data_IF_926606233201
#
_entry.id   IF_926606233201
#
_cell.length_a   1.000
_cell.length_b   1.000
_cell.length_c   1.000
_cell.angle_alpha   90.00
_cell.angle_beta   90.00
_cell.angle_gamma   90.00
#
_symmetry.space_group_name_H-M   'P 1'
#
loop_
_entity.id
_entity.type
_entity.pdbx_description
1 polymer ?
#
# COMPACT_ATOMS: atom_id res chain seq x y z
N UNK A 1 26.50 22.03 -33.48
CA UNK A 1 27.48 22.22 -32.35
C UNK A 1 26.01 21.53 -31.51
N UNK A 2 25.86 20.00 -30.95
CA UNK A 2 25.08 19.54 -29.47
C UNK A 2 25.91 20.04 -28.35
N UNK A 3 25.17 20.48 -27.50
CA UNK A 3 24.82 20.56 -25.90
C UNK A 3 24.78 19.36 -25.46
N UNK A 4 25.45 18.03 -25.61
CA UNK A 4 25.67 17.14 -24.61
C UNK A 4 25.48 17.42 -23.17
N UNK A 5 24.45 17.98 -22.50
CA UNK A 5 23.81 17.75 -21.11
C UNK A 5 24.90 16.66 -20.49
N UNK A 6 25.85 16.90 -19.83
CA UNK A 6 26.49 16.08 -19.19
C UNK A 6 25.31 15.63 -17.91
N UNK A 7 24.63 14.77 -17.48
CA UNK A 7 23.67 14.09 -16.58
C UNK A 7 24.99 14.11 -15.44
N UNK A 8 24.67 15.01 -14.68
CA UNK A 8 25.61 15.26 -13.05
C UNK A 8 24.92 13.69 -12.93
N UNK A 9 26.62 13.08 -12.30
CA UNK A 9 25.97 11.93 -11.33
C UNK A 9 24.81 11.71 -10.48
N UNK A 10 23.99 11.05 -10.91
CA UNK A 10 22.72 10.74 -9.76
C UNK A 10 23.45 10.19 -8.17
N UNK A 11 23.36 10.68 -7.24
CA UNK A 11 23.55 10.92 -5.99
C UNK A 11 23.12 9.75 -5.86
N UNK A 12 23.26 8.01 -5.32
CA UNK A 12 22.87 7.03 -5.05
C UNK A 12 21.87 7.29 -4.06
N UNK A 13 22.42 7.98 -2.46
CA UNK A 13 21.45 8.44 -1.92
C UNK A 13 20.59 9.60 -1.73
N UNK A 14 20.47 10.08 -2.68
CA UNK A 14 19.50 11.45 -2.72
C UNK A 14 18.33 11.17 -2.84
N UNK A 15 17.31 11.32 -1.86
CA UNK A 15 15.71 11.39 -1.95
C UNK A 15 14.85 12.69 -2.91
N UNK A 16 14.74 12.02 -3.80
CA UNK A 16 13.74 12.99 -4.74
C UNK A 16 12.62 13.59 -3.73
N UNK A 17 12.66 14.63 -3.57
CA UNK A 17 11.23 15.46 -2.89
C UNK A 17 9.99 15.25 -3.32
N UNK A 18 9.75 14.95 -4.57
CA UNK A 18 8.55 14.49 -5.10
C UNK A 18 7.98 12.97 -5.39
N UNK A 19 8.96 12.14 -4.85
CA UNK A 19 8.60 10.72 -4.36
C UNK A 19 8.09 10.93 -2.80
N UNK A 20 8.30 11.50 -1.50
CA UNK A 20 7.86 11.23 -0.78
C UNK A 20 6.21 12.26 -0.73
N UNK A 21 6.34 13.58 -1.19
CA UNK A 21 5.03 14.44 -1.45
C UNK A 21 4.15 13.67 -2.20
N UNK A 22 4.18 12.96 -3.45
CA UNK A 22 3.43 12.25 -4.16
C UNK A 22 2.77 11.26 -2.96
N UNK A 23 3.62 10.46 -2.44
CA UNK A 23 3.01 9.18 -1.50
C UNK A 23 2.31 10.38 -0.14
N UNK A 24 2.68 11.20 0.21
CA UNK A 24 1.50 11.60 1.37
C UNK A 24 0.49 12.05 0.62
N UNK A 25 0.56 12.93 -0.84
CA UNK A 25 -1.12 13.11 -1.07
C UNK A 25 -1.63 11.99 -1.45
N UNK A 26 -1.44 11.09 -2.06
CA UNK A 26 -2.28 9.48 -2.26
C UNK A 26 -2.89 8.63 -0.67
N UNK A 27 -1.92 8.81 -0.08
CA UNK A 27 -1.89 8.32 1.64
C UNK A 27 -3.18 8.83 2.49
N UNK A 28 -3.49 10.48 2.29
CA UNK A 28 -4.21 11.61 2.67
C UNK A 28 -5.52 11.01 1.73
N UNK A 29 -5.33 10.79 0.48
CA UNK A 29 -6.73 10.90 -0.44
C UNK A 29 -7.20 9.76 0.28
N UNK A 30 -6.41 8.34 0.22
CA UNK A 30 -6.81 7.08 0.67
C UNK A 30 -7.41 6.98 1.70
N UNK A 31 -6.74 7.35 3.05
CA UNK A 31 -6.97 7.43 4.36
C UNK A 31 -8.93 8.13 4.34
N UNK A 32 -9.14 9.89 3.42
CA UNK A 32 -10.26 9.95 3.46
C UNK A 32 -10.95 9.33 3.26
N UNK A 33 -10.64 8.53 1.52
CA UNK A 33 -11.97 7.85 0.80
C UNK A 33 -12.25 6.99 2.02
N UNK A 34 -11.00 5.67 2.48
CA UNK A 34 -11.70 4.57 3.78
C UNK A 34 -12.72 5.34 4.38
N UNK A 35 -12.35 6.63 5.38
CA UNK A 35 -13.45 6.76 6.02
C UNK A 35 -14.72 8.01 6.09
N UNK A 36 -14.91 8.13 4.75
CA UNK A 36 -15.74 8.89 4.47
C UNK A 36 -16.70 7.94 3.47
N UNK A 37 -16.65 6.68 3.28
CA UNK A 37 -17.38 5.74 2.14
C UNK A 37 -16.51 4.47 2.75
N UNK A 38 -17.38 4.02 3.57
CA UNK A 38 -16.55 2.41 3.77
C UNK A 38 -17.12 1.61 3.30
N UNK A 39 -18.37 2.15 2.33
CA UNK A 39 -18.89 1.29 1.11
C UNK A 39 -18.31 1.17 -0.43
N UNK A 40 -17.02 1.52 -0.30
CA UNK A 40 -16.05 2.08 -1.46
C UNK A 40 -16.20 1.09 -2.16
N UNK A 41 -16.54 0.62 -3.02
CA UNK A 41 -16.44 -0.46 -4.54
C UNK A 41 -17.29 -1.26 -3.97
N UNK A 42 -19.07 -0.65 -3.58
CA UNK A 42 -20.00 -1.44 -3.64
C UNK A 42 -20.66 -1.55 -5.26
N UNK A 43 -21.84 -2.39 -5.23
CA UNK A 43 -22.37 -2.92 -6.30
C UNK A 43 -23.63 -2.07 -5.75
N UNK A 44 -24.29 -1.46 -6.61
CA UNK A 44 -26.15 -1.19 -6.60
C UNK A 44 -26.59 -2.11 -6.85
N UNK A 45 -27.64 -3.27 -6.03
CA UNK A 45 -28.44 -3.99 -6.98
C UNK A 45 -29.86 -3.27 -6.82
N UNK A 46 -30.88 -3.45 -7.96
CA UNK A 46 -32.31 -3.24 -7.68
C UNK A 46 -32.97 -4.36 -6.97
N UNK A 47 -33.76 -3.69 -6.04
CA UNK A 47 -34.70 -4.58 -5.36
C UNK A 47 -36.54 -4.09 -5.73
N UNK A 48 -37.26 -5.13 -5.71
CA UNK A 48 -38.17 -4.41 -5.20
C UNK A 48 -38.90 -3.44 -4.66
N UNK A 49 -37.80 -3.70 -3.68
CA UNK A 49 -38.42 -2.46 -2.16
C UNK A 49 -37.77 -1.54 -2.24
N UNK A 50 -36.47 -1.52 -3.41
CA UNK A 50 -35.46 -0.05 -3.43
C UNK A 50 -34.30 -0.74 -4.41
N UNK A 51 -33.19 0.69 -4.07
CA UNK A 51 -31.82 0.10 -4.03
C UNK A 51 -31.22 -0.49 -2.99
N UNK A 52 -30.21 -1.22 -3.25
CA UNK A 52 -29.41 -2.19 -1.96
C UNK A 52 -28.24 -1.91 -2.00
N UNK A 53 -27.32 -1.14 -1.68
CA UNK A 53 -25.75 -1.38 -2.22
C UNK A 53 -25.29 -2.60 -1.31
N UNK A 54 -24.65 -3.52 -1.79
CA UNK A 54 -23.96 -4.53 -1.27
C UNK A 54 -22.65 -4.68 -1.58
N UNK A 55 -21.81 -4.00 -0.05
CA UNK A 55 -20.74 -3.49 0.17
C UNK A 55 -19.35 -4.74 -0.72
N UNK A 56 -18.28 -4.42 -1.09
CA UNK A 56 -17.12 -5.36 -1.22
C UNK A 56 -16.82 -6.07 -0.01
N UNK A 57 -16.58 -5.58 0.94
CA UNK A 57 -15.73 -5.57 2.31
C UNK A 57 -16.59 -6.06 3.08
N UNK A 58 -16.32 -7.09 4.38
CA UNK A 58 -17.04 -7.29 4.95
C UNK A 58 -16.82 -6.51 6.54
N UNK A 59 -17.76 -6.82 7.58
CA UNK A 59 -17.90 -6.33 8.99
C UNK A 59 -15.72 -6.11 9.19
N UNK A 60 -15.21 -7.38 9.48
CA UNK A 60 -13.92 -7.64 9.48
C UNK A 60 -12.69 -6.36 9.00
N UNK A 61 -13.25 -5.65 7.39
CA UNK A 61 -12.44 -4.60 7.26
C UNK A 61 -13.01 -3.57 7.75
N UNK A 62 -14.19 -3.21 8.34
CA UNK A 62 -14.80 -2.30 9.47
C UNK A 62 -14.06 -2.19 10.32
N UNK A 63 -13.68 -3.46 10.88
CA UNK A 63 -13.15 -3.36 12.68
C UNK A 63 -11.61 -3.42 12.26
N UNK A 64 -11.20 -3.69 11.06
CA UNK A 64 -9.73 -3.44 10.62
C UNK A 64 -9.27 -1.66 10.99
N UNK A 65 -10.24 -0.69 10.60
CA UNK A 65 -10.30 0.23 9.65
C UNK A 65 -9.02 1.14 10.74
N UNK A 66 -9.05 1.44 12.30
CA UNK A 66 -8.57 1.34 13.33
C UNK A 66 -7.03 1.86 12.52
N UNK A 67 -6.78 0.49 12.69
CA UNK A 67 -5.47 -0.06 12.54
C UNK A 67 -4.57 0.22 10.97
N UNK A 68 -5.35 0.14 10.29
CA UNK A 68 -5.19 0.76 8.57
C UNK A 68 -4.55 2.61 8.91
N UNK A 69 -5.77 3.23 9.17
CA UNK A 69 -5.64 4.44 9.75
C UNK A 69 -4.36 4.75 10.30
N UNK A 70 -4.09 3.89 11.37
CA UNK A 70 -3.01 4.02 11.99
C UNK A 70 -1.29 4.05 11.26
N UNK A 71 -1.62 2.62 10.00
CA UNK A 71 -0.64 2.42 9.27
C UNK A 71 -0.56 3.13 8.23
N UNK A 72 -1.58 4.45 8.14
CA UNK A 72 -1.31 5.25 6.97
C UNK A 72 -0.73 6.15 7.62
N UNK A 73 -0.93 6.84 8.69
CA UNK A 73 0.00 7.47 9.20
C UNK A 73 0.77 7.30 9.75
N UNK A 74 1.77 6.37 10.15
CA UNK A 74 3.06 5.54 10.13
C UNK A 74 3.43 5.79 8.70
N UNK A 75 2.75 5.16 7.65
CA UNK A 75 3.33 5.95 6.59
C UNK A 75 3.85 7.69 6.04
N UNK A 76 2.94 8.46 6.71
CA UNK A 76 2.95 9.43 6.47
C UNK A 76 4.02 10.31 7.31
N UNK A 77 4.34 9.59 8.45
CA UNK A 77 5.56 9.96 9.03
C UNK A 77 6.99 9.77 8.74
N UNK A 78 6.62 8.74 7.94
CA UNK A 78 7.84 7.97 7.02
C UNK A 78 8.20 8.74 5.70
N UNK A 79 7.35 9.38 5.20
CA UNK A 79 7.52 9.99 4.01
C UNK A 79 8.19 11.62 4.56
N UNK A 80 7.79 12.09 6.12
CA UNK A 80 8.30 13.53 6.66
C UNK A 80 9.46 13.17 6.82
N UNK A 81 9.74 12.35 7.64
CA UNK A 81 11.38 11.86 8.05
C UNK A 81 12.48 11.78 6.54
N UNK A 82 11.81 10.88 5.10
CA UNK A 82 12.37 11.39 4.25
C UNK A 82 12.35 12.84 3.36
N UNK A 83 11.80 13.39 3.72
CA UNK A 83 11.52 14.83 3.10
C UNK A 83 12.22 15.82 4.11
N UNK A 84 12.47 15.62 5.10
CA UNK A 84 13.96 16.18 6.21
C UNK A 84 14.90 15.77 5.67
N UNK A 85 15.56 14.62 6.27
CA UNK A 85 16.34 14.05 5.39
C UNK A 85 17.12 14.27 3.82
N UNK A 86 16.12 14.61 3.15
CA UNK A 86 16.46 14.61 1.80
C UNK A 86 17.74 13.63 1.36
N UNK A 87 18.01 12.23 1.77
CA UNK A 87 18.87 11.25 1.52
C UNK A 87 18.66 10.15 2.65
N UNK A 88 19.72 9.35 1.88
CA UNK A 88 19.25 7.99 2.31
C UNK A 88 20.21 7.86 3.44
N UNK A 89 20.10 8.15 4.64
CA UNK A 89 21.10 7.87 6.06
C UNK A 89 20.69 6.50 6.86
N UNK A 90 21.12 5.96 7.64
CA UNK A 90 21.38 4.56 7.85
C UNK A 90 20.01 5.15 9.41
N UNK A 91 19.76 6.33 10.07
CA UNK A 91 18.44 6.51 10.74
C UNK A 91 17.41 6.53 9.61
N UNK A 92 17.42 6.79 8.57
CA UNK A 92 16.77 6.83 7.43
C UNK A 92 15.97 5.68 7.23
N UNK A 93 16.66 4.44 7.00
CA UNK A 93 16.67 3.28 6.76
C UNK A 93 16.14 2.86 7.62
N UNK A 94 16.18 3.04 8.57
CA UNK A 94 15.96 2.18 9.89
C UNK A 94 14.53 2.65 10.59
N UNK A 95 14.02 3.82 10.27
CA UNK A 95 12.56 4.61 10.41
C UNK A 95 12.16 3.85 9.10
N UNK A 96 12.36 3.58 7.66
CA UNK A 96 11.61 2.94 7.12
C UNK A 96 10.88 1.63 7.44
N UNK A 97 12.25 0.77 7.62
CA UNK A 97 11.82 -0.30 7.80
C UNK A 97 10.76 -0.74 9.17
N UNK A 98 10.95 0.30 10.14
CA UNK A 98 10.06 0.21 11.83
C UNK A 98 9.06 0.59 11.29
N UNK A 99 8.89 1.96 10.44
CA UNK A 99 7.43 2.97 10.34
C UNK A 99 6.57 1.75 8.81
N UNK A 100 7.33 1.18 7.88
CA UNK A 100 5.88 0.37 7.35
C UNK A 100 5.67 -1.48 8.15
N UNK A 101 6.62 -1.44 8.87
CA UNK A 101 5.84 -3.25 9.55
C UNK A 101 4.51 -3.03 10.29
N UNK A 102 3.87 -2.12 10.40
CA UNK A 102 2.57 -1.91 11.06
C UNK A 102 1.50 -1.87 9.88
N UNK A 103 1.77 -1.73 8.95
CA UNK A 103 0.80 -1.70 7.55
C UNK A 103 1.06 -2.88 6.74
N UNK A 104 2.04 -3.52 6.85
CA UNK A 104 2.57 -4.90 6.19
C UNK A 104 1.84 -5.94 7.23
N UNK A 105 1.92 -5.80 8.70
CA UNK A 105 1.31 -6.76 9.42
C UNK A 105 -0.61 -6.78 9.89
N UNK A 106 -0.82 -5.23 9.08
CA UNK A 106 -2.17 -5.00 9.33
C UNK A 106 -2.83 -5.78 7.84
N UNK A 107 -2.16 -5.86 6.97
CA UNK A 107 -2.25 -5.95 5.67
C UNK A 107 -2.46 -7.79 5.38
N UNK A 108 -1.92 -8.25 6.50
CA UNK A 108 -1.30 -9.46 6.55
C UNK A 108 -2.62 -10.30 6.97
N UNK A 109 -2.59 -9.83 8.31
CA UNK A 109 -3.81 -9.95 9.42
C UNK A 109 -5.14 -10.27 8.49
N UNK A 110 -5.74 -9.28 7.99
CA UNK A 110 -6.38 -8.79 7.34
C UNK A 110 -6.56 -9.57 5.82
N UNK A 111 -6.03 -9.75 5.33
CA UNK A 111 -6.25 -10.63 3.98
C UNK A 111 -5.55 -12.10 4.06
N UNK A 112 -5.23 -12.63 5.40
CA UNK A 112 -5.57 -14.07 5.88
C UNK A 112 -6.57 -14.03 6.11
N UNK A 113 -7.66 -13.31 6.79
CA UNK A 113 -9.21 -13.94 6.86
C UNK A 113 -9.78 -14.09 5.78
N UNK A 114 -10.59 -15.35 5.69
CA UNK A 114 -11.23 -15.23 4.67
C UNK A 114 -12.69 -14.78 4.27
N UNK A 115 -12.79 -14.30 5.60
CA UNK A 115 -13.91 -13.50 5.74
C UNK A 115 -13.93 -11.92 5.35
N UNK A 116 -12.57 -11.62 4.92
CA UNK A 116 -12.64 -9.87 4.46
C UNK A 116 -13.57 -9.63 3.74
N UNK A 117 -13.67 -10.36 2.68
CA UNK A 117 -14.49 -10.08 1.61
C UNK A 117 -15.75 -10.53 1.42
N UNK A 118 -17.03 -9.72 1.27
CA UNK A 118 -18.21 -9.75 1.10
C UNK A 118 -18.63 -10.59 -0.14
N UNK A 119 -18.97 -11.96 0.39
CA UNK A 119 -18.88 -13.18 -0.78
C UNK A 119 -20.37 -12.63 -1.75
N UNK A 120 -21.71 -12.32 -1.32
CA UNK A 120 -22.54 -11.45 -2.01
C UNK A 120 -22.46 -10.15 -3.11
N UNK A 121 -21.42 -9.75 -2.90
CA UNK A 121 -20.72 -8.85 -3.87
C UNK A 121 -20.27 -9.13 -5.37
N UNK A 122 -19.27 -10.82 -4.87
CA UNK A 122 -19.28 -11.31 -6.00
C UNK A 122 -20.25 -11.75 -6.87
N UNK A 123 -21.17 -12.38 -6.08
CA UNK A 123 -22.52 -12.78 -6.44
C UNK A 123 -23.38 -12.10 -7.54
N UNK A 124 -22.98 -10.61 -7.05
CA UNK A 124 -24.15 -9.25 -7.53
C UNK A 124 -22.90 -9.11 -8.90
N UNK A 125 -21.90 -8.85 -8.67
CA UNK A 125 -20.90 -9.21 -10.06
C UNK A 125 -21.61 -9.97 -10.99
N UNK A 126 -20.96 -10.94 -10.47
CA UNK A 126 -21.70 -11.94 -11.78
C UNK A 126 -23.10 -11.94 -12.20
N UNK A 127 -23.88 -11.79 -11.18
CA UNK A 127 -25.64 -11.68 -11.57
C UNK A 127 -25.47 -9.99 -13.04
N UNK A 128 -24.57 -9.29 -13.16
CA UNK A 128 -24.57 -8.18 -13.38
C UNK A 128 -23.96 -8.19 -14.72
N UNK A 129 -22.64 -9.23 -14.64
CA UNK A 129 -21.68 -9.38 -15.92
C UNK A 129 -21.96 -11.53 -16.16
N UNK A 130 -22.98 -11.43 -16.50
CA UNK A 130 -22.97 -13.02 -16.29
C UNK A 130 -21.83 -13.65 -17.29
N UNK A 131 -20.79 -14.32 -16.90
CA UNK A 131 -19.48 -15.11 -17.68
C UNK A 131 -20.11 -16.26 -17.46
N UNK A 132 -20.16 -16.88 -18.69
CA UNK A 132 -19.52 -18.56 -18.14
C UNK A 132 -18.20 -18.94 -17.52
N UNK A 133 -18.12 -18.36 -16.10
CA UNK A 133 -17.32 -18.87 -15.47
C UNK A 133 -16.87 -20.16 -14.47
N UNK A 134 -15.90 -20.61 -14.76
CA UNK A 134 -16.32 -22.51 -14.05
C UNK A 134 -16.04 -22.03 -12.49
N UNK A 135 -15.33 -20.54 -12.23
CA UNK A 135 -15.21 -20.18 -10.97
C UNK A 135 -16.81 -19.69 -10.00
N UNK A 136 -16.67 -19.94 -8.83
CA UNK A 136 -17.70 -19.71 -7.85
C UNK A 136 -17.55 -18.08 -7.14
N UNK A 137 -18.58 -17.46 -7.08
CA UNK A 137 -17.84 -16.33 -6.32
C UNK A 137 -17.41 -16.26 -5.17
N UNK A 138 -17.45 -17.44 -4.11
CA UNK A 138 -16.62 -17.90 -3.18
C UNK A 138 -15.41 -18.29 -3.71
N UNK A 139 -14.62 -18.84 -4.67
CA UNK A 139 -13.58 -19.41 -4.82
C UNK A 139 -13.17 -17.46 -5.58
N UNK A 140 -13.81 -17.29 -6.32
CA UNK A 140 -13.41 -15.65 -6.74
C UNK A 140 -12.88 -14.87 -5.89
N UNK A 141 -14.09 -14.92 -4.51
CA UNK A 141 -13.25 -13.96 -3.36
C UNK A 141 -12.16 -14.67 -2.67
N UNK A 142 -12.04 -15.59 -2.70
CA UNK A 142 -10.88 -16.24 -2.40
C UNK A 142 -9.35 -16.63 -2.98
N UNK A 143 -9.44 -16.32 -4.23
CA UNK A 143 -8.45 -16.04 -5.07
C UNK A 143 -7.97 -15.09 -5.46
N UNK A 144 -8.93 -13.40 -4.86
CA UNK A 144 -9.02 -12.18 -5.08
C UNK A 144 -7.81 -12.08 -3.92
N UNK A 145 -8.31 -12.69 -2.60
CA UNK A 145 -7.68 -12.38 -1.50
C UNK A 145 -6.40 -13.06 -1.50
N UNK A 146 -6.24 -14.15 -1.91
CA UNK A 146 -4.44 -15.09 -2.06
C UNK A 146 -3.85 -14.10 -3.22
N UNK A 147 -4.47 -13.82 -3.73
CA UNK A 147 -3.85 -12.25 -5.34
C UNK A 147 -3.27 -11.22 -3.75
N UNK A 148 -4.10 -10.47 -3.47
CA UNK A 148 -3.67 -9.65 -2.74
C UNK A 148 -2.55 -10.36 -1.33
N UNK A 149 -2.69 -10.87 -1.19
CA UNK A 149 -2.08 -11.48 0.38
C UNK A 149 -0.04 -12.07 -0.41
N UNK A 150 -0.46 -12.36 -1.34
CA UNK A 150 0.74 -12.39 -2.11
C UNK A 150 1.67 -11.78 -2.88
N UNK A 151 0.79 -10.29 -3.26
CA UNK A 151 1.48 -9.37 -3.50
C UNK A 151 1.55 -8.35 -2.36
N UNK A 152 1.09 -8.65 -1.24
CA UNK A 152 1.49 -7.67 -0.25
C UNK A 152 2.63 -8.08 0.58
N UNK A 153 2.96 -9.88 0.44
CA UNK A 153 4.16 -9.92 0.97
C UNK A 153 5.27 -9.94 -0.12
N UNK A 154 5.21 -10.06 -1.21
CA UNK A 154 6.27 -9.96 -2.42
C UNK A 154 6.69 -8.58 -2.25
N UNK A 155 5.81 -7.62 -2.03
CA UNK A 155 5.99 -6.20 -2.26
C UNK A 155 6.81 -5.77 -0.66
N UNK A 156 6.54 -6.11 0.05
CA UNK A 156 7.27 -5.82 1.49
C UNK A 156 8.54 -6.67 1.23
N UNK A 157 9.06 -7.43 1.08
CA UNK A 157 10.16 -8.63 0.71
C UNK A 157 11.09 -7.54 -0.20
N UNK A 158 10.51 -7.56 -1.66
CA UNK A 158 11.29 -6.31 -2.31
C UNK A 158 11.72 -4.84 -1.47
N UNK A 159 10.59 -4.38 -0.97
CA UNK A 159 10.90 -2.72 -0.35
C UNK A 159 12.00 -3.17 0.93
N UNK A 160 12.42 -4.09 1.68
CA UNK A 160 13.08 -4.87 3.24
C UNK A 160 14.43 -4.73 2.12
N UNK A 161 14.33 -5.94 1.24
CA UNK A 161 15.74 -6.00 0.53
C UNK A 161 16.70 -4.69 -0.08
N UNK A 162 15.27 -3.60 -0.73
CA UNK A 162 15.74 -2.56 -1.46
C UNK A 162 16.46 -1.83 -0.05
N UNK A 163 15.45 -1.22 0.65
CA UNK A 163 16.12 -0.99 2.48
C UNK A 163 17.65 -1.45 3.12
N UNK A 164 17.56 -2.56 2.99
CA UNK A 164 18.64 -3.07 3.21
C UNK A 164 19.87 -3.32 2.38
N UNK A 165 19.60 -3.17 0.93
CA UNK A 165 20.71 -2.88 0.47
C UNK A 165 21.16 -1.48 0.66
N UNK A 166 20.44 -0.55 0.90
CA UNK A 166 20.98 0.95 1.44
C UNK A 166 21.18 0.73 2.30
N UNK A 167 21.24 0.32 3.04
CA UNK A 167 21.81 0.13 4.60
C UNK A 167 23.49 -0.72 4.48
N UNK A 168 23.31 -1.50 3.50
CA UNK A 168 24.84 -2.04 3.24
C UNK A 168 26.14 -0.75 2.22
N UNK A 169 24.78 -0.39 1.62
CA UNK A 169 25.89 0.38 0.95
C UNK A 169 26.19 1.56 1.44
N UNK A 170 25.39 2.45 2.76
CA UNK A 170 25.92 3.57 3.18
C UNK A 170 26.87 2.61 4.65
N UNK A 171 27.38 1.49 5.10
CA UNK A 171 27.79 0.78 5.70
C UNK A 171 29.34 1.21 5.16
N UNK A 172 29.44 0.48 3.88
CA UNK A 172 30.26 0.10 2.60
C UNK A 172 31.23 2.24 2.14
N UNK A 173 30.17 2.31 2.98
CA UNK A 173 30.55 3.80 1.57
C UNK A 173 32.15 4.83 2.49
N UNK A 174 33.02 4.77 1.82
CA UNK A 174 33.94 5.80 2.31
C UNK A 174 33.32 7.33 3.23
N UNK A 175 34.23 7.11 4.35
CA UNK A 175 33.61 8.47 5.09
C UNK A 175 33.20 9.77 4.53
N UNK A 176 34.04 10.18 3.97
CA UNK A 176 33.49 11.17 3.05
C UNK A 176 32.51 11.87 1.84
N UNK A 177 31.92 10.21 1.61
CA UNK A 177 30.90 10.24 0.27
C UNK A 177 29.15 9.84 1.11
N UNK A 178 29.20 9.92 2.67
CA UNK A 178 28.04 9.22 3.47
C UNK A 178 27.51 10.99 3.18
N UNK A 179 25.78 10.72 3.29
CA UNK A 179 25.12 11.62 3.37
C UNK A 179 24.95 12.54 4.99
N UNK A 180 25.41 13.62 5.63
CA UNK A 180 25.19 13.91 6.91
C UNK A 180 23.96 14.09 7.73
N UNK A 181 23.91 13.01 8.38
CA UNK A 181 22.30 12.88 8.93
C UNK A 181 21.95 14.25 9.85
#
# INVERSE_FOLDING_TARGET
MAHVQKSEPRDPFRIRKSEPVVSILFTLIFLALLNASPDLGAVIRLQEAGQAAVPLFSDVFSAALPWINLSLLASILLDIVKLSAGSWTLPVVGAHLVLKLPGFLVAVWLFSNPAVFNVAFFEAVQAIFPVDSPMTPSEAAEMTRKIILGITIFGYIVDTLTAGSKAVRLLLAPSGSKPEA
#
